data_IF_001826768577
#
_entry.id   IF_001826768577
#
_cell.length_a   1.000
_cell.length_b   1.000
_cell.length_c   1.000
_cell.angle_alpha   90.00
_cell.angle_beta   90.00
_cell.angle_gamma   90.00
#
_symmetry.space_group_name_H-M   'P 1'
#
loop_
_entity.id
_entity.type
_entity.pdbx_description
1 polymer ?
#
# COMPACT_ATOMS: atom_id res chain seq x y z
N UNK A 1 4.98 -12.90 15.09
CA UNK A 1 4.50 -14.31 14.70
C UNK A 1 5.43 -14.63 13.64
N UNK A 2 5.40 -15.90 13.35
CA UNK A 2 7.32 -16.41 12.24
C UNK A 2 6.52 -17.91 12.30
N UNK A 3 7.35 -18.08 11.13
CA UNK A 3 7.54 -19.72 10.77
C UNK A 3 6.10 -20.03 10.07
N UNK A 4 5.66 -19.17 9.71
CA UNK A 4 3.86 -19.97 8.86
C UNK A 4 3.96 -20.05 7.38
N UNK A 5 2.89 -21.41 7.21
CA UNK A 5 3.01 -21.80 5.92
C UNK A 5 2.43 -21.13 4.75
N UNK A 6 1.17 -20.13 5.63
CA UNK A 6 0.63 -19.15 4.37
C UNK A 6 0.92 -17.54 5.29
N UNK A 7 -0.20 -16.40 4.76
CA UNK A 7 -0.41 -15.19 5.85
C UNK A 7 -0.59 -15.77 7.46
N UNK A 8 -0.36 -14.19 8.13
CA UNK A 8 -0.04 -14.91 10.05
C UNK A 8 -1.72 -14.73 10.10
N UNK A 9 -2.17 -13.48 9.20
CA UNK A 9 -3.02 -12.53 9.79
C UNK A 9 -3.75 -12.61 8.50
N UNK A 10 -5.47 -13.76 8.41
CA UNK A 10 -6.08 -13.09 7.21
C UNK A 10 -7.41 -13.11 7.93
N UNK A 11 -7.87 -11.63 7.19
CA UNK A 11 -9.51 -11.52 7.50
C UNK A 11 -10.60 -11.99 6.10
N UNK A 12 -11.10 -12.87 6.41
CA UNK A 12 -11.97 -13.13 5.18
C UNK A 12 -13.57 -12.19 5.64
N UNK A 13 -14.21 -11.34 4.39
CA UNK A 13 -15.42 -10.96 3.98
C UNK A 13 -15.49 -10.02 4.78
N UNK A 14 -14.92 -9.47 5.21
CA UNK A 14 -14.41 -8.47 6.58
C UNK A 14 -15.53 -8.83 7.80
N UNK A 15 -16.33 -9.32 8.28
CA UNK A 15 -17.00 -10.43 9.33
C UNK A 15 -17.34 -9.23 9.94
N UNK A 16 -17.83 -7.93 9.80
CA UNK A 16 -18.29 -6.84 10.41
C UNK A 16 -17.46 -5.50 10.17
N UNK A 17 -16.22 -5.89 9.90
CA UNK A 17 -15.38 -4.58 10.13
C UNK A 17 -15.13 -4.44 11.59
N UNK A 18 -14.31 -3.34 12.18
CA UNK A 18 -13.79 -2.85 13.49
C UNK A 18 -12.83 -3.70 13.91
N UNK A 19 -12.13 -3.94 13.07
CA UNK A 19 -10.82 -5.01 13.29
C UNK A 19 -9.62 -4.23 13.98
N UNK A 20 -8.92 -4.44 14.45
CA UNK A 20 -7.69 -3.77 14.89
C UNK A 20 -6.23 -4.48 15.39
N UNK A 21 -5.83 -4.69 14.12
CA UNK A 21 -4.23 -5.16 14.01
C UNK A 21 -2.99 -4.74 14.51
N UNK A 22 -2.75 -4.30 15.58
CA UNK A 22 -1.57 -3.42 16.22
C UNK A 22 -0.61 -4.26 17.10
N UNK A 23 1.10 -3.44 16.75
CA UNK A 23 2.33 -3.80 17.59
C UNK A 23 2.64 -5.53 17.25
N UNK A 24 2.47 -6.15 16.39
CA UNK A 24 3.44 -7.29 15.80
C UNK A 24 4.40 -6.80 15.12
N UNK A 25 4.84 -8.12 15.33
CA UNK A 25 6.74 -8.43 14.47
C UNK A 25 5.82 -9.59 13.77
N UNK A 26 5.54 -10.12 12.44
CA UNK A 26 5.66 -10.72 11.50
C UNK A 26 6.41 -10.99 10.46
N UNK A 27 7.03 -12.08 10.47
CA UNK A 27 7.87 -12.30 9.03
C UNK A 27 7.84 -14.21 9.04
N UNK A 28 8.79 -14.31 7.89
CA UNK A 28 8.77 -15.74 7.48
C UNK A 28 7.47 -16.14 7.48
N UNK A 29 6.62 -15.37 6.51
CA UNK A 29 5.72 -16.12 6.39
C UNK A 29 5.20 -16.31 4.80
N UNK A 30 4.36 -17.44 4.59
CA UNK A 30 3.85 -17.33 2.93
C UNK A 30 5.09 -18.42 2.09
N UNK A 31 5.59 -19.78 3.23
CA UNK A 31 6.35 -20.78 2.93
C UNK A 31 5.59 -21.47 1.97
N UNK A 32 4.65 -22.25 2.22
CA UNK A 32 4.50 -23.12 1.38
C UNK A 32 3.50 -22.28 0.29
N UNK A 33 2.92 -21.14 -0.35
CA UNK A 33 2.23 -20.27 -0.60
C UNK A 33 2.66 -19.64 -1.39
N UNK A 34 2.14 -18.59 -2.14
CA UNK A 34 2.78 -17.29 -2.96
C UNK A 34 1.03 -16.39 -2.93
N UNK A 35 1.90 -15.22 -3.79
CA UNK A 35 0.96 -14.16 -4.34
C UNK A 35 0.28 -13.09 -3.16
N UNK A 36 0.68 -13.62 -1.42
CA UNK A 36 0.24 -12.90 -0.27
C UNK A 36 1.16 -12.13 -0.02
N UNK A 37 0.56 -11.80 1.19
CA UNK A 37 1.54 -11.09 2.36
C UNK A 37 1.59 -11.69 3.58
N UNK A 38 2.23 -11.03 4.84
CA UNK A 38 2.06 -11.32 6.08
C UNK A 38 0.39 -11.12 6.71
N UNK A 39 0.12 -9.91 6.19
CA UNK A 39 -1.38 -9.77 6.39
C UNK A 39 -1.85 -9.67 5.20
N UNK A 40 -3.12 -10.44 4.95
CA UNK A 40 -4.02 -10.58 4.21
C UNK A 40 -5.68 -10.30 4.47
N UNK A 41 -6.37 -9.81 3.14
CA UNK A 41 -7.77 -9.35 3.81
C UNK A 41 -8.35 -9.34 1.77
N UNK A 42 -9.56 -10.12 2.05
CA UNK A 42 -10.06 -10.24 0.65
C UNK A 42 -11.26 -10.42 1.33
N UNK A 43 -12.69 -9.15 0.35
CA UNK A 43 -14.39 -8.99 0.79
C UNK A 43 -14.83 -9.26 -0.18
N UNK A 44 -15.53 -10.80 -0.32
CA UNK A 44 -16.46 -11.05 -1.40
C UNK A 44 -17.63 -11.33 -1.12
N UNK A 45 -18.23 -11.50 0.12
CA UNK A 45 -19.27 -11.24 0.95
C UNK A 45 -19.66 -10.34 1.93
N UNK A 46 -20.68 -9.71 1.76
CA UNK A 46 -21.12 -8.36 2.67
C UNK A 46 -21.88 -9.28 3.79
N UNK A 47 -22.02 -9.03 5.31
CA UNK A 47 -22.27 -9.07 6.63
C UNK A 47 -23.23 -7.77 6.69
N UNK A 48 -24.34 -8.08 7.50
CA UNK A 48 -25.29 -6.92 8.40
C UNK A 48 -24.59 -6.32 9.59
N UNK A 49 -24.25 -5.44 9.09
CA UNK A 49 -23.62 -3.95 10.12
C UNK A 49 -24.37 -3.10 10.97
N UNK A 50 -24.09 -2.38 11.49
CA UNK A 50 -24.56 -0.82 11.38
C UNK A 50 -23.07 0.00 11.42
N UNK A 51 -22.54 0.23 10.31
CA UNK A 51 -21.50 1.05 10.22
C UNK A 51 -22.09 2.54 9.46
N UNK A 52 -23.19 2.36 8.77
CA UNK A 52 -23.66 3.70 8.26
C UNK A 52 -24.16 4.44 9.68
N UNK A 53 -24.93 3.96 10.49
CA UNK A 53 -25.77 4.32 11.62
C UNK A 53 -25.50 3.49 12.33
N UNK A 54 -25.02 3.72 14.06
CA UNK A 54 -25.38 2.54 15.31
C UNK A 54 -27.04 1.72 15.29
N UNK A 55 -26.91 0.75 15.56
CA UNK A 55 -28.52 0.28 15.53
C UNK A 55 -29.41 0.21 14.25
N UNK A 56 -29.03 1.03 12.91
CA UNK A 56 -29.41 0.87 11.78
C UNK A 56 -28.79 -0.25 10.93
N UNK A 57 -29.44 -1.43 10.34
CA UNK A 57 -29.03 -2.46 9.53
C UNK A 57 -28.25 -1.88 8.38
N UNK A 58 -27.40 -2.06 7.67
CA UNK A 58 -26.62 -1.82 6.81
C UNK A 58 -25.49 -2.41 6.16
N UNK A 59 -24.81 -2.70 4.73
CA UNK A 59 -24.02 -3.69 4.40
C UNK A 59 -22.97 -2.75 4.24
N UNK A 60 -22.21 -2.25 4.43
CA UNK A 60 -21.32 -1.09 4.87
C UNK A 60 -20.38 -2.08 5.63
N UNK A 61 -19.61 -2.21 5.79
CA UNK A 61 -18.33 -2.84 6.93
C UNK A 61 -18.16 -1.71 8.18
N UNK A 62 -17.53 -2.03 9.26
CA UNK A 62 -17.03 -0.52 10.18
C UNK A 62 -15.61 -0.80 9.71
N UNK A 63 -14.83 1.00 9.86
CA UNK A 63 -13.49 0.54 9.16
C UNK A 63 -12.73 -0.17 10.43
N UNK A 64 -11.55 -0.78 9.64
CA UNK A 64 -10.55 -1.55 10.43
C UNK A 64 -9.56 -1.12 10.18
N UNK A 65 -8.86 -1.07 11.53
CA UNK A 65 -7.19 -0.58 11.27
C UNK A 65 -6.29 -1.61 11.63
N UNK A 66 -5.21 -0.98 11.11
CA UNK A 66 -3.91 -1.77 10.55
C UNK A 66 -2.75 -1.14 11.52
N UNK A 67 -2.35 -1.04 12.24
CA UNK A 67 -1.18 -0.37 12.68
C UNK A 67 -0.08 -0.14 13.93
N UNK A 68 1.23 0.13 13.68
CA UNK A 68 2.20 0.22 14.44
C UNK A 68 2.91 -1.50 14.33
N UNK A 69 2.62 -2.02 13.51
CA UNK A 69 3.46 -3.17 12.96
C UNK A 69 4.57 -3.23 12.23
N UNK A 70 5.80 -4.09 12.55
CA UNK A 70 6.54 -4.40 11.88
C UNK A 70 6.80 -6.15 10.84
N UNK A 71 6.14 -5.73 9.63
CA UNK A 71 5.80 -6.85 8.85
C UNK A 71 7.18 -6.83 7.46
N UNK A 72 7.85 -8.13 7.45
CA UNK A 72 8.64 -8.47 6.60
C UNK A 72 8.41 -9.36 5.43
N UNK A 73 8.48 -8.96 4.36
CA UNK A 73 8.11 -9.98 3.12
C UNK A 73 9.31 -11.01 2.95
N UNK A 74 9.27 -12.26 3.11
CA UNK A 74 10.29 -13.24 2.95
C UNK A 74 9.33 -13.96 1.43
N UNK A 75 10.82 -15.03 1.21
CA UNK A 75 10.08 -15.95 -0.17
C UNK A 75 9.32 -15.81 -0.70
N UNK A 76 8.06 -15.94 -1.12
CA UNK A 76 7.13 -15.84 -2.02
C UNK A 76 6.26 -14.98 -1.63
N UNK A 77 5.77 -13.94 -0.77
CA UNK A 77 5.71 -12.95 -0.47
C UNK A 77 5.68 -11.57 -1.13
N UNK A 78 4.51 -11.43 -1.61
CA UNK A 78 5.11 -10.06 -2.07
C UNK A 78 4.43 -8.23 -2.19
N UNK A 79 3.52 -8.35 -1.08
CA UNK A 79 3.01 -6.85 -0.58
C UNK A 79 2.61 -7.36 1.09
N UNK A 80 3.36 -6.35 1.97
CA UNK A 80 3.40 -6.75 3.46
C UNK A 80 2.22 -6.70 3.93
N UNK A 81 1.30 -5.73 3.40
CA UNK A 81 -0.19 -5.75 3.68
C UNK A 81 -0.85 -6.22 2.07
N UNK A 82 -1.33 -7.00 1.69
CA UNK A 82 -1.94 -7.59 1.18
C UNK A 82 -3.21 -7.01 1.00
N UNK A 83 -4.03 -6.59 0.94
CA UNK A 83 -5.75 -5.85 0.46
C UNK A 83 -6.05 -6.66 -0.78
N UNK A 84 -6.70 -7.73 -1.02
CA UNK A 84 -6.85 -8.70 -2.23
C UNK A 84 -8.37 -8.00 -2.17
N UNK A 85 -8.97 -9.09 -3.18
CA UNK A 85 -10.31 -8.93 -3.87
C UNK A 85 -11.46 -8.52 -3.13
N UNK A 86 -11.76 -7.00 -3.27
CA UNK A 86 -13.21 -6.97 -2.58
C UNK A 86 -12.72 -5.96 -1.45
N UNK A 87 -11.09 -5.95 -0.88
CA UNK A 87 -11.41 -5.48 0.90
C UNK A 87 -11.55 -4.05 0.21
N UNK A 88 -12.13 -3.74 1.52
CA UNK A 88 -12.53 -2.17 1.52
C UNK A 88 -12.64 -1.59 3.21
N UNK A 89 -13.04 -0.15 3.54
CA UNK A 89 -12.81 -0.09 4.50
C UNK A 89 -11.78 -0.20 5.59
N UNK A 90 -10.34 0.17 5.10
CA UNK A 90 -9.34 -0.38 5.67
C UNK A 90 -8.45 1.30 6.29
N UNK A 91 -7.89 1.61 7.12
CA UNK A 91 -6.99 2.69 7.68
C UNK A 91 -5.83 2.00 8.01
N UNK A 92 -4.97 1.95 7.17
CA UNK A 92 -3.32 1.14 7.69
C UNK A 92 -2.75 2.66 8.03
N UNK A 93 -1.87 2.65 9.13
CA UNK A 93 -1.01 3.94 9.42
C UNK A 93 -0.11 3.29 10.15
N UNK A 94 1.21 4.10 10.41
CA UNK A 94 2.61 4.01 11.10
C UNK A 94 3.14 2.09 11.45
N UNK A 95 2.68 1.95 9.78
CA UNK A 95 3.51 0.27 9.90
C UNK A 95 5.27 0.66 9.23
N UNK A 96 5.99 -0.77 9.73
CA UNK A 96 7.07 -0.78 9.12
C UNK A 96 7.37 -1.47 8.47
N UNK A 97 7.36 -1.69 7.12
CA UNK A 97 7.37 -2.56 6.08
C UNK A 97 8.62 -2.85 5.69
N UNK A 98 9.27 -4.33 5.41
CA UNK A 98 10.37 -4.41 5.06
C UNK A 98 10.35 -5.39 3.30
N UNK A 99 10.47 -5.36 2.66
CA UNK A 99 10.18 -5.48 1.11
C UNK A 99 9.04 -5.60 0.55
N UNK A 100 8.88 -5.39 -0.55
CA UNK A 100 7.07 -5.19 -0.83
C UNK A 100 6.46 -3.94 -0.56
N UNK A 101 5.52 -3.10 -1.55
CA UNK A 101 4.68 -1.63 -1.03
C UNK A 101 3.64 -1.74 -0.78
N UNK A 102 2.49 -1.04 -1.22
CA UNK A 102 1.45 -1.25 -1.00
C UNK A 102 0.88 -1.72 -2.20
N UNK A 103 -0.60 -2.98 -2.02
CA UNK A 103 -1.61 -3.00 -2.91
C UNK A 103 -2.52 -2.49 -2.86
N UNK A 104 -2.98 -1.76 -3.25
CA UNK A 104 -4.53 -1.64 -4.18
C UNK A 104 -5.03 -2.47 -5.09
N UNK A 105 -6.01 -3.22 -5.01
CA UNK A 105 -6.28 -4.13 -6.01
C UNK A 105 -7.96 -4.36 -5.76
N UNK A 106 -8.45 -4.03 -6.47
CA UNK A 106 -10.31 -3.74 -6.33
C UNK A 106 -10.51 -3.48 -5.47
N UNK A 107 -12.22 -3.87 -4.10
CA UNK A 107 -12.70 -2.64 -3.27
C UNK A 107 -12.28 -1.60 -3.43
N UNK A 108 -12.15 -0.72 -2.26
CA UNK A 108 -12.74 0.74 -2.45
C UNK A 108 -12.31 1.04 -0.84
N UNK A 109 -12.10 2.39 -0.79
CA UNK A 109 -12.33 3.32 0.69
C UNK A 109 -11.10 2.22 1.23
N UNK A 110 -10.00 2.55 1.03
CA UNK A 110 -8.38 1.78 1.70
C UNK A 110 -7.63 3.05 2.17
N UNK A 111 -7.29 3.57 3.01
CA UNK A 111 -6.17 4.57 3.48
C UNK A 111 -4.91 4.21 4.13
N UNK A 112 -4.02 4.82 3.58
CA UNK A 112 -2.68 4.24 3.73
C UNK A 112 -2.26 5.46 4.21
N UNK A 113 -1.40 5.87 5.20
CA UNK A 113 -0.69 7.24 5.59
C UNK A 113 0.22 7.15 6.65
N UNK A 114 1.45 7.64 6.60
CA UNK A 114 2.44 7.50 7.53
C UNK A 114 2.86 6.32 7.30
N UNK A 115 2.77 5.50 6.68
CA UNK A 115 3.49 3.89 6.48
C UNK A 115 5.52 4.24 6.22
N UNK A 116 6.06 3.73 6.62
CA UNK A 116 7.41 3.32 6.13
C UNK A 116 7.50 2.05 5.60
N UNK A 117 7.59 2.08 3.82
CA UNK A 117 8.22 0.97 3.10
C UNK A 117 9.49 1.14 3.24
N UNK A 118 10.51 -0.18 3.32
CA UNK A 118 11.80 -0.21 2.88
C UNK A 118 12.12 -1.15 2.03
N UNK A 119 12.48 -0.83 0.44
CA UNK A 119 13.12 -1.51 -0.22
C UNK A 119 12.23 -2.32 -0.50
N UNK A 120 11.09 -1.48 -1.12
CA UNK A 120 9.61 -2.31 -1.58
C UNK A 120 9.97 -2.84 -2.69
N UNK A 121 11.02 -2.69 -3.98
CA UNK A 121 11.28 -3.03 -5.07
C UNK A 121 12.47 -4.43 -4.76
N UNK A 122 12.54 -4.94 -3.09
CA UNK A 122 13.84 -5.78 -3.18
C UNK A 122 13.26 -7.38 -4.02
N UNK A 123 12.35 -7.33 -3.75
CA UNK A 123 11.75 -8.72 -4.04
C UNK A 123 11.88 -8.92 -5.53
N UNK A 124 11.34 -10.13 -6.02
CA UNK A 124 11.10 -10.31 -7.40
C UNK A 124 10.42 -9.93 -8.48
N UNK A 125 9.27 -9.05 -7.51
CA UNK A 125 8.26 -8.11 -8.41
C UNK A 125 7.25 -8.77 -8.89
N UNK A 126 6.90 -10.02 -8.46
CA UNK A 126 5.55 -10.30 -9.30
C UNK A 126 4.40 -9.80 -9.17
N UNK A 127 3.40 -9.95 -10.52
CA UNK A 127 2.53 -8.79 -10.50
C UNK A 127 2.73 -7.59 -10.34
N UNK A 128 4.09 -7.32 -10.29
CA UNK A 128 4.66 -5.83 -10.16
C UNK A 128 4.23 -5.15 -8.99
N UNK A 129 4.66 -5.64 -7.70
CA UNK A 129 4.67 -5.60 -6.30
C UNK A 129 6.33 -4.71 -6.11
N UNK A 130 6.97 -5.05 -6.79
CA UNK A 130 7.94 -3.93 -6.46
C UNK A 130 8.00 -2.71 -6.84
N UNK A 131 7.38 -1.83 -6.02
CA UNK A 131 6.87 -0.67 -6.12
C UNK A 131 6.68 -0.19 -4.96
N UNK A 132 6.50 1.41 -4.64
CA UNK A 132 6.13 1.68 -3.41
C UNK A 132 4.21 1.71 -3.40
N UNK A 133 3.84 1.96 -4.24
CA UNK A 133 2.44 1.70 -4.63
C UNK A 133 1.96 1.02 -5.88
N UNK A 134 1.35 -0.11 -5.69
CA UNK A 134 0.64 -0.90 -6.97
C UNK A 134 -0.59 -0.55 -6.85
N UNK A 135 -1.74 0.31 -7.78
CA UNK A 135 -2.56 0.69 -7.80
C UNK A 135 -3.24 -0.37 -9.14
N UNK A 136 -3.94 -1.39 -8.93
CA UNK A 136 -4.05 -2.79 -10.19
C UNK A 136 -5.26 -2.81 -10.54
N UNK A 137 -6.18 -2.76 -11.73
CA UNK A 137 -7.61 -3.00 -12.69
C UNK A 137 -8.31 -2.19 -12.30
N UNK A 138 -8.11 -1.04 -11.23
CA UNK A 138 -9.11 -0.06 -10.89
C UNK A 138 -10.31 -0.23 -11.78
N UNK A 139 -11.47 0.06 -11.54
CA UNK A 139 -12.68 -0.16 -12.38
C UNK A 139 -14.07 0.79 -12.08
N UNK A 140 -14.15 1.98 -13.01
CA UNK A 140 -14.89 3.18 -12.75
C UNK A 140 -16.02 2.19 -12.44
N UNK A 141 -16.59 2.80 -11.37
CA UNK A 141 -18.19 2.41 -10.75
C UNK A 141 -18.28 1.03 -9.70
N UNK A 142 -16.57 0.46 -9.46
CA UNK A 142 -16.87 -1.16 -9.56
C UNK A 142 -15.92 -0.78 -8.08
N UNK A 143 -14.71 -0.20 -8.15
CA UNK A 143 -13.48 -0.59 -7.43
C UNK A 143 -12.63 0.60 -7.81
N UNK A 144 -11.44 1.02 -6.95
CA UNK A 144 -10.66 1.65 -6.79
C UNK A 144 -10.72 3.33 -5.91
N UNK A 145 -11.85 3.11 -6.04
CA UNK A 145 -12.55 4.69 -5.49
C UNK A 145 -12.23 4.77 -4.13
N UNK A 146 -11.73 6.22 -3.70
CA UNK A 146 -11.13 6.67 -2.59
C UNK A 146 -10.55 6.14 -1.74
N UNK A 147 -9.16 5.32 -2.58
CA UNK A 147 -7.82 4.96 -2.42
C UNK A 147 -7.31 6.28 -1.86
N UNK A 148 -6.56 6.35 -1.04
CA UNK A 148 -5.44 7.40 -0.74
C UNK A 148 -4.27 6.54 -0.10
N UNK A 149 -2.84 7.26 -0.50
CA UNK A 149 -2.14 7.30 -0.08
C UNK A 149 -1.43 8.51 -0.11
N UNK A 150 -1.00 8.54 1.30
CA UNK A 150 -0.39 10.44 1.73
C UNK A 150 0.90 9.83 2.73
N UNK A 151 1.52 11.08 2.67
CA UNK A 151 2.49 11.29 4.16
C UNK A 151 3.51 9.86 4.34
N UNK A 152 3.53 9.11 3.33
CA UNK A 152 4.48 7.56 3.84
C UNK A 152 5.67 8.07 3.32
N UNK A 153 6.20 7.53 3.52
CA UNK A 153 7.82 7.40 3.61
C UNK A 153 8.24 5.81 2.73
N UNK A 154 8.31 6.08 1.16
CA UNK A 154 8.87 4.23 0.79
C UNK A 154 10.26 4.86 0.41
N UNK A 155 11.68 3.72 0.35
CA UNK A 155 12.51 3.33 0.19
C UNK A 155 12.73 2.51 -1.27
N UNK A 156 13.19 2.41 -2.03
CA UNK A 156 13.35 2.12 -3.16
C UNK A 156 14.99 1.53 -3.48
N UNK A 157 15.02 0.06 -3.15
CA UNK A 157 16.39 -0.34 -3.29
C UNK A 157 17.22 -0.13 -4.77
N UNK A 158 16.21 -0.49 -6.05
CA UNK A 158 17.29 -0.91 -7.17
C UNK A 158 16.24 0.03 -8.50
N UNK A 159 15.23 0.06 -8.41
CA UNK A 159 14.08 0.57 -9.53
C UNK A 159 14.01 2.08 -9.33
N UNK A 160 14.10 2.73 -9.90
CA UNK A 160 13.57 4.16 -9.37
C UNK A 160 12.12 4.19 -10.45
N UNK A 161 11.10 3.56 -9.64
CA UNK A 161 10.07 3.22 -10.00
C UNK A 161 9.19 3.15 -8.80
N UNK A 162 8.41 4.61 -8.65
CA UNK A 162 7.77 4.61 -7.41
C UNK A 162 6.61 3.88 -7.18
N UNK A 163 5.54 4.05 -8.59
CA UNK A 163 4.16 3.46 -8.31
C UNK A 163 4.14 2.83 -9.73
N UNK A 164 3.21 1.83 -9.70
CA UNK A 164 2.65 1.15 -10.72
C UNK A 164 1.01 1.74 -11.06
N UNK A 165 0.32 2.19 -11.35
CA UNK A 165 -0.98 2.74 -11.64
C UNK A 165 -1.75 1.94 -13.08
N UNK A 166 -2.21 1.25 -12.61
CA UNK A 166 -2.84 0.82 -14.01
C UNK A 166 -3.80 1.67 -14.38
N UNK A 167 -3.74 1.86 -15.74
CA UNK A 167 -4.96 3.16 -16.77
C UNK A 167 -4.74 4.59 -16.21
N UNK A 168 -3.73 4.71 -16.23
CA UNK A 168 -3.37 6.37 -15.35
C UNK A 168 -3.71 7.02 -16.58
N UNK A 169 -4.28 8.32 -17.11
CA UNK A 169 -4.70 8.75 -18.02
C UNK A 169 -4.89 10.41 -17.41
N UNK A 170 -3.99 11.03 -17.79
CA UNK A 170 -4.14 12.50 -18.14
C UNK A 170 -5.02 13.14 -18.26
N UNK A 171 -5.84 12.49 -19.13
CA UNK A 171 -7.32 12.62 -19.91
C UNK A 171 -8.44 12.76 -19.11
N UNK A 172 -8.36 11.47 -18.70
CA UNK A 172 -9.48 10.55 -17.91
C UNK A 172 -8.67 10.22 -16.57
N UNK A 173 -8.37 11.62 -15.64
CA UNK A 173 -7.79 10.59 -14.50
C UNK A 173 -8.84 9.66 -13.21
N UNK A 174 -8.07 8.49 -13.53
CA UNK A 174 -8.34 7.54 -12.20
C UNK A 174 -7.89 6.91 -11.70
N UNK A 175 -7.17 7.58 -10.52
CA UNK A 175 -5.96 6.99 -9.55
C UNK A 175 -6.40 7.58 -8.16
N UNK A 176 -5.62 6.37 -7.25
CA UNK A 176 -5.85 6.89 -6.21
C UNK A 176 -5.46 8.43 -5.59
N UNK A 177 -5.87 8.93 -4.88
CA UNK A 177 -5.74 10.38 -4.32
C UNK A 177 -4.46 10.43 -3.65
N UNK A 178 -2.73 10.74 -4.11
CA UNK A 178 -1.64 10.86 -3.52
C UNK A 178 -1.26 12.46 -3.27
N UNK A 179 -0.35 12.47 -2.10
CA UNK A 179 0.31 13.72 -1.56
C UNK A 179 0.85 13.29 -0.13
N UNK A 180 2.11 14.26 -0.35
CA UNK A 180 3.02 15.12 0.88
C UNK A 180 3.79 13.73 1.36
N UNK A 181 4.34 12.75 -0.02
CA UNK A 181 4.55 11.18 0.38
C UNK A 181 6.54 11.64 -0.13
N UNK A 182 7.16 11.24 0.72
CA UNK A 182 8.75 11.08 0.90
C UNK A 182 9.36 9.72 0.13
N UNK A 183 9.57 9.83 -1.17
CA UNK A 183 10.23 8.92 -2.40
C UNK A 183 11.72 8.63 -1.82
N UNK A 184 12.15 7.57 -1.40
CA UNK A 184 13.96 7.84 -1.87
C UNK A 184 14.22 6.98 -2.91
N UNK A 185 15.14 7.13 -3.59
CA UNK A 185 15.64 6.39 -4.48
C UNK A 185 16.88 5.88 -4.47
N UNK A 186 17.93 4.96 -5.44
CA UNK A 186 18.86 4.51 -5.64
C UNK A 186 19.71 5.72 -5.77
N UNK A 187 21.12 5.69 -5.60
CA UNK A 187 22.18 6.66 -5.87
C UNK A 187 22.05 6.40 -7.42
N UNK A 188 22.30 8.06 -8.29
CA UNK A 188 22.61 7.88 -9.73
C UNK A 188 21.14 7.58 -10.67
N UNK A 189 20.29 7.54 -10.02
CA UNK A 189 19.07 7.45 -10.82
C UNK A 189 18.01 8.75 -10.56
N UNK A 190 17.20 8.47 -11.44
CA UNK A 190 15.97 9.95 -11.31
C UNK A 190 14.81 8.74 -11.12
N UNK A 191 13.39 9.10 -10.73
CA UNK A 191 12.47 8.83 -10.29
C UNK A 191 11.33 9.04 -11.58
N UNK A 192 11.07 7.86 -11.91
CA UNK A 192 10.04 8.12 -13.31
C UNK A 192 8.37 7.34 -12.80
N UNK A 193 7.12 8.45 -13.40
CA UNK A 193 6.16 8.00 -13.33
C UNK A 193 5.75 7.98 -14.62
N UNK A 194 4.78 6.62 -14.57
CA UNK A 194 4.41 6.76 -16.16
C UNK A 194 2.51 6.72 -16.09
N UNK A 195 2.44 7.26 -16.96
CA UNK A 195 1.05 7.61 -16.90
C UNK A 195 0.70 8.15 -18.91
N UNK A 196 -0.59 7.87 -19.27
CA UNK A 196 -0.97 8.22 -20.59
C UNK A 196 -1.01 10.05 -20.53
N UNK A 197 -0.73 10.19 -21.82
CA UNK A 197 -0.63 12.00 -22.14
C UNK A 197 -0.58 12.12 -23.74
N UNK A 198 -2.20 12.41 -24.01
CA UNK A 198 -2.84 12.64 -25.14
C UNK A 198 -2.75 10.96 -25.81
N UNK A 199 -3.26 10.21 -24.91
CA UNK A 199 -3.56 9.33 -25.44
C UNK A 199 -2.36 8.15 -25.60
N UNK A 200 -1.05 8.55 -25.43
CA UNK A 200 -0.15 7.82 -25.25
C UNK A 200 1.05 7.88 -24.21
N UNK A 201 1.65 6.17 -23.86
CA UNK A 201 2.31 6.22 -22.82
C UNK A 201 3.41 6.67 -22.62
N UNK A 202 3.74 7.56 -21.70
CA UNK A 202 4.76 8.69 -21.39
C UNK A 202 5.56 8.38 -19.87
N UNK A 203 6.58 8.49 -20.06
CA UNK A 203 7.55 8.76 -18.63
C UNK A 203 7.63 9.89 -18.46
N UNK A 204 6.74 10.37 -16.58
CA UNK A 204 7.42 11.48 -16.53
C UNK A 204 7.94 12.03 -14.91
N UNK A 205 8.61 12.96 -15.02
CA UNK A 205 9.43 13.86 -13.76
C UNK A 205 8.53 13.67 -12.99
N UNK A 206 9.27 14.11 -11.19
CA UNK A 206 7.78 14.53 -10.56
C UNK A 206 7.27 15.52 -11.02
N UNK A 207 8.01 17.14 -10.78
CA UNK A 207 7.83 17.74 -12.13
C UNK A 207 6.25 17.91 -12.61
N UNK A 208 6.85 17.29 -13.64
CA UNK A 208 5.57 16.91 -14.82
C UNK A 208 4.16 16.19 -14.22
N UNK A 209 4.78 14.59 -13.69
CA UNK A 209 3.55 14.49 -12.85
C UNK A 209 2.98 15.45 -11.59
N UNK A 210 3.20 16.68 -11.05
CA UNK A 210 2.67 17.00 -10.35
C UNK A 210 2.08 18.16 -11.11
N UNK A 211 2.54 18.72 -11.80
CA UNK A 211 2.09 20.07 -13.47
C UNK A 211 0.36 19.22 -13.87
N UNK A 212 -0.18 18.25 -13.85
CA UNK A 212 -0.96 17.57 -13.79
C UNK A 212 -2.25 17.46 -12.67
N UNK A 213 -1.61 18.18 -11.46
CA UNK A 213 -2.26 17.96 -10.47
C UNK A 213 -2.27 16.92 -9.56
N UNK A 214 -1.05 15.94 -9.95
CA UNK A 214 -1.10 14.54 -9.16
C UNK A 214 -0.03 14.54 -8.47
N UNK A 215 0.05 13.73 -7.08
CA UNK A 215 1.09 13.67 -5.97
C UNK A 215 1.31 14.69 -5.37
N UNK A 216 0.96 15.89 -5.75
CA UNK A 216 1.11 17.59 -4.56
C UNK A 216 1.83 17.40 -3.61
N UNK A 217 3.10 17.94 -3.13
CA UNK A 217 3.70 18.08 -2.30
C UNK A 217 4.67 16.76 -1.99
N UNK A 218 4.60 16.02 -2.63
CA UNK A 218 5.87 14.76 -2.65
C UNK A 218 6.88 14.80 -2.91
N UNK A 219 8.31 14.80 -2.09
CA UNK A 219 9.37 14.87 -2.78
C UNK A 219 9.99 13.37 -3.25
N UNK A 220 11.14 13.45 -3.83
CA UNK A 220 12.00 12.41 -4.26
C UNK A 220 13.57 13.00 -3.77
N UNK A 221 14.37 12.10 -3.09
CA UNK A 221 15.13 12.21 -2.50
C UNK A 221 16.34 10.99 -2.82
N UNK A 222 17.31 11.19 -2.73
CA UNK A 222 18.61 9.67 -2.56
C UNK A 222 18.31 9.06 -1.03
N UNK A 223 18.71 7.54 -1.58
CA UNK A 223 18.17 6.67 -0.36
C UNK A 223 18.87 7.04 0.68
N UNK A 224 18.74 6.93 1.87
CA UNK A 224 19.86 7.17 3.08
C UNK A 224 20.56 5.52 3.75
N UNK A 225 21.66 5.66 4.30
CA UNK A 225 22.07 4.21 4.75
C UNK A 225 21.37 3.64 5.90
N UNK A 226 21.11 2.84 5.81
CA UNK A 226 20.11 1.62 6.17
C UNK A 226 20.16 2.07 7.61
N UNK A 227 21.30 2.78 8.59
CA UNK A 227 20.93 2.46 9.92
C UNK A 227 19.63 4.21 10.40
N UNK A 228 19.83 4.75 9.34
CA UNK A 228 18.74 5.83 9.46
C UNK A 228 17.17 5.66 8.93
N UNK A 229 17.63 4.87 8.33
CA UNK A 229 16.21 3.81 8.13
C UNK A 229 15.42 2.93 9.36
N UNK A 230 16.22 2.23 9.48
CA UNK A 230 15.91 1.65 10.91
C UNK A 230 15.69 2.91 12.28
N UNK A 231 16.50 3.81 12.23
CA UNK A 231 15.92 4.67 12.84
C UNK A 231 14.56 5.53 13.32
N UNK A 232 14.01 6.16 11.59
CA UNK A 232 12.91 6.47 11.45
C UNK A 232 11.86 5.41 12.06
N UNK A 233 12.21 4.40 11.72
CA UNK A 233 11.25 2.68 11.96
C UNK A 233 10.86 2.53 13.65
N UNK A 234 12.45 3.16 14.33
CA UNK A 234 12.24 3.04 15.54
C UNK A 234 11.63 4.21 16.41
N UNK A 235 11.78 5.26 15.73
CA UNK A 235 10.97 6.53 16.44
C UNK A 235 9.49 6.43 15.71
N UNK A 236 9.17 6.39 14.82
CA UNK A 236 7.68 5.87 14.51
C UNK A 236 7.00 5.01 15.63
N UNK A 237 7.69 3.48 15.80
CA UNK A 237 6.93 2.62 16.19
C UNK A 237 6.98 2.81 17.99
N UNK A 238 7.93 3.46 18.46
CA UNK A 238 8.19 4.02 19.81
C UNK A 238 7.32 5.20 20.03
N UNK A 239 6.71 5.80 19.34
CA UNK A 239 6.04 6.88 19.38
C UNK A 239 4.74 6.57 20.14
N UNK A 240 4.40 6.98 21.41
CA UNK A 240 3.11 7.02 22.23
C UNK A 240 2.17 8.28 21.63
N UNK A 241 1.53 7.70 21.03
CA UNK A 241 -0.15 8.70 20.21
C UNK A 241 -0.15 9.31 21.74
#
# INVERSE_FOLDING_TARGET
>A
MFNIPRAAININDGFYGNHTISWNVIFNTVRETSDHGPINTWDRQPFLSDAVQRGVPSLWQHESSIHHNTLFNNYNALWPIDHDDGSCFYEDSYNFHVYGGKKNFLGHSKIDHHQIYVYSDANRGDFGSNVCLGDYAPSRGSSGWNEIWVENTCVLYRNPLPYKIDNCDTDNLFVPYLANNKIYIPSGTQAVFTCKVNGSARQLSLEQWQSYGLDIGTIVQIAPDVQTIIEWGRKMLQATT
#
